data_IF_651154092679
#
_entry.id   IF_651154092679
#
_cell.length_a   1.000
_cell.length_b   1.000
_cell.length_c   1.000
_cell.angle_alpha   90.00
_cell.angle_beta   90.00
_cell.angle_gamma   90.00
#
_symmetry.space_group_name_H-M   'P 1'
#
loop_
_entity.id
_entity.type
_entity.pdbx_description
1 polymer ?
#
# COMPACT_ATOMS: atom_id res chain seq x y z
N UNK A 1 -17.43 -42.05 -25.56
CA UNK A 1 -16.72 -41.54 -24.15
C UNK A 1 -17.55 -40.19 -23.95
N UNK A 2 -18.57 -40.15 -22.89
CA UNK A 2 -18.82 -39.34 -21.94
C UNK A 2 -17.79 -38.60 -21.26
N UNK A 3 -17.69 -37.73 -21.58
CA UNK A 3 -17.09 -36.54 -20.48
C UNK A 3 -17.87 -36.40 -19.61
N UNK A 4 -17.47 -36.63 -18.63
CA UNK A 4 -17.89 -36.46 -17.22
C UNK A 4 -17.73 -34.90 -17.07
N UNK A 5 -19.01 -34.13 -17.23
CA UNK A 5 -19.22 -32.78 -16.52
C UNK A 5 -18.39 -32.64 -15.34
N UNK A 6 -17.00 -33.32 -14.90
CA UNK A 6 -16.68 -33.30 -13.47
C UNK A 6 -17.28 -31.25 -13.07
N UNK A 7 -17.83 -31.42 -12.18
CA UNK A 7 -17.95 -29.97 -11.99
C UNK A 7 -16.81 -29.21 -11.08
N UNK A 8 -16.01 -28.38 -11.93
CA UNK A 8 -14.85 -27.92 -11.99
C UNK A 8 -15.27 -27.01 -10.79
N UNK A 9 -14.61 -27.50 -9.65
CA UNK A 9 -14.90 -26.98 -8.44
C UNK A 9 -13.51 -25.65 -8.36
N UNK A 10 -14.55 -23.50 -8.89
CA UNK A 10 -13.71 -23.03 -8.94
C UNK A 10 -13.25 -22.14 -7.64
N UNK A 11 -12.46 -21.44 -7.59
CA UNK A 11 -12.29 -20.86 -6.54
C UNK A 11 -12.87 -18.99 -7.36
N UNK A 12 -13.55 -18.79 -6.04
CA UNK A 12 -14.44 -17.87 -6.31
C UNK A 12 -13.90 -16.50 -6.26
N UNK A 13 -12.43 -16.79 -6.34
CA UNK A 13 -11.61 -15.13 -5.57
C UNK A 13 -10.06 -15.06 -6.75
N UNK A 14 -9.74 -16.27 -7.16
CA UNK A 14 -8.91 -16.21 -8.02
C UNK A 14 -8.98 -17.26 -9.64
N UNK A 15 -10.39 -17.63 -9.75
CA UNK A 15 -11.22 -18.42 -10.79
C UNK A 15 -10.59 -19.53 -11.80
N UNK A 16 -9.37 -19.95 -10.54
CA UNK A 16 -8.71 -21.51 -10.60
C UNK A 16 -9.59 -22.56 -10.46
N UNK A 17 -9.71 -23.77 -11.42
CA UNK A 17 -10.02 -24.31 -11.29
C UNK A 17 -9.41 -25.65 -10.49
N UNK A 18 -10.22 -26.92 -10.46
CA UNK A 18 -10.08 -27.62 -9.32
C UNK A 18 -11.01 -28.63 -9.62
N UNK A 19 -10.38 -30.19 -9.75
CA UNK A 19 -10.65 -31.93 -9.93
C UNK A 19 -11.52 -32.12 -8.77
N UNK A 20 -11.16 -31.36 -7.08
CA UNK A 20 -11.38 -31.73 -6.00
C UNK A 20 -11.79 -31.06 -4.70
N UNK A 21 -12.53 -31.10 -4.10
CA UNK A 21 -12.90 -30.15 -2.50
C UNK A 21 -12.04 -30.13 -1.60
N UNK A 22 -11.20 -31.26 -1.22
CA UNK A 22 -10.07 -31.09 -0.83
C UNK A 22 -8.87 -30.27 -1.61
N UNK A 23 -8.98 -30.32 -2.00
CA UNK A 23 -7.54 -29.45 -3.44
C UNK A 23 -8.45 -27.95 -2.94
N UNK A 24 -9.29 -27.65 -3.50
CA UNK A 24 -10.00 -26.35 -3.14
C UNK A 24 -10.14 -25.83 -1.78
N UNK A 25 -10.19 -26.11 -0.61
CA UNK A 25 -10.10 -26.00 0.55
C UNK A 25 -8.84 -25.55 0.83
N UNK A 26 -8.04 -26.52 0.51
CA UNK A 26 -6.74 -26.23 1.01
C UNK A 26 -6.00 -25.32 0.41
N UNK A 27 -6.84 -24.76 -0.95
CA UNK A 27 -6.48 -23.47 -1.87
C UNK A 27 -6.43 -22.26 -1.06
N UNK A 28 -8.09 -22.46 -0.50
CA UNK A 28 -8.51 -20.96 -0.18
C UNK A 28 -7.52 -21.24 1.39
N UNK A 29 -7.57 -22.19 1.99
CA UNK A 29 -6.83 -22.09 3.59
C UNK A 29 -5.34 -21.52 3.43
N UNK A 30 -4.79 -21.93 2.43
CA UNK A 30 -3.28 -22.00 1.88
C UNK A 30 -2.63 -20.56 1.22
N UNK A 31 -3.96 -20.20 0.19
CA UNK A 31 -3.45 -19.05 -0.67
C UNK A 31 -4.13 -17.88 0.23
N UNK A 32 -3.79 -16.86 0.61
CA UNK A 32 -3.78 -15.77 0.90
C UNK A 32 -3.91 -14.64 -0.74
N UNK A 33 -5.26 -14.30 -1.31
CA UNK A 33 -5.25 -13.33 -2.27
C UNK A 33 -4.80 -11.80 -1.65
N UNK A 34 -4.25 -11.61 -2.62
CA UNK A 34 -4.53 -10.21 -2.65
C UNK A 34 -4.77 -9.23 -3.64
N UNK A 35 -5.72 -8.30 -3.06
CA UNK A 35 -6.86 -7.52 -4.48
C UNK A 35 -6.33 -6.19 -4.51
N UNK A 36 -6.06 -5.67 -6.10
CA UNK A 36 -5.75 -4.39 -6.06
C UNK A 36 -6.95 -3.30 -5.66
N UNK A 37 -7.10 -2.17 -5.02
CA UNK A 37 -8.34 -2.06 -4.40
C UNK A 37 -9.09 -0.58 -5.75
N UNK A 38 -8.05 -0.48 -6.37
CA UNK A 38 -8.39 0.64 -8.16
C UNK A 38 -9.21 -0.15 -9.08
N UNK A 39 -8.87 -1.74 -9.19
CA UNK A 39 -9.60 -2.65 -10.57
C UNK A 39 -10.25 -3.75 -9.78
N UNK A 40 -9.98 -4.01 -8.65
CA UNK A 40 -10.57 -5.06 -8.12
C UNK A 40 -9.75 -6.50 -8.77
N UNK A 41 -8.43 -6.59 -9.36
CA UNK A 41 -7.87 -7.47 -9.96
C UNK A 41 -7.29 -8.03 -8.87
N UNK A 42 -7.62 -9.40 -8.40
CA UNK A 42 -6.63 -10.68 -7.69
C UNK A 42 -5.20 -11.07 -7.79
N UNK A 43 -4.33 -11.09 -7.45
CA UNK A 43 -2.76 -11.38 -7.23
C UNK A 43 -2.92 -12.67 -6.19
N UNK A 44 -2.19 -14.13 -6.68
CA UNK A 44 -2.00 -14.78 -5.78
C UNK A 44 -0.84 -14.56 -4.96
N UNK A 45 -0.11 -13.47 -4.65
CA UNK A 45 1.01 -13.13 -4.06
C UNK A 45 1.27 -11.11 -3.72
N UNK A 46 1.69 -11.00 -2.75
CA UNK A 46 1.86 -9.52 -2.88
C UNK A 46 3.04 -9.07 -3.78
N UNK A 47 4.37 -9.74 -3.93
CA UNK A 47 4.67 -8.86 -5.18
C UNK A 47 3.99 -9.02 -6.72
N UNK A 48 3.11 -10.04 -6.70
CA UNK A 48 2.69 -9.40 -7.84
C UNK A 48 0.99 -8.39 -8.43
N UNK A 49 0.95 -8.12 -7.01
CA UNK A 49 0.04 -7.38 -7.02
C UNK A 49 1.09 -5.92 -6.74
N UNK A 50 2.31 -5.32 -6.23
CA UNK A 50 3.13 -4.49 -6.30
C UNK A 50 3.33 -4.29 -7.28
N UNK A 51 4.14 -5.23 -8.04
CA UNK A 51 4.28 -4.81 -9.70
C UNK A 51 3.50 -4.38 -10.12
N UNK A 52 2.11 -4.93 -10.11
CA UNK A 52 1.01 -4.22 -10.99
C UNK A 52 0.53 -3.00 -10.50
N UNK A 53 0.35 -2.87 -9.21
CA UNK A 53 0.37 -1.22 -9.23
C UNK A 53 1.66 -0.11 -9.05
N UNK A 54 2.75 -0.60 -9.13
CA UNK A 54 4.16 0.09 -10.29
C UNK A 54 3.64 0.28 -11.69
N UNK A 55 3.66 -0.70 -12.23
CA UNK A 55 3.19 -0.64 -13.97
C UNK A 55 2.20 -0.35 -13.82
N UNK A 56 0.80 -0.24 -13.32
CA UNK A 56 -0.68 0.45 -14.10
C UNK A 56 -0.45 1.79 -12.55
N UNK A 57 0.37 2.35 -12.09
CA UNK A 57 0.31 4.01 -11.16
C UNK A 57 -1.34 3.16 -10.51
N UNK A 58 -1.61 1.56 -10.11
CA UNK A 58 -2.50 1.52 -9.35
C UNK A 58 -2.58 2.24 -7.42
N UNK A 59 -1.81 3.05 -7.05
CA UNK A 59 -1.53 3.24 -5.98
C UNK A 59 -3.12 4.24 -5.33
N UNK A 60 -3.20 3.63 -3.74
CA UNK A 60 -3.92 4.59 -3.30
C UNK A 60 -3.62 5.81 -2.64
N UNK A 61 -4.67 6.60 -2.93
CA UNK A 61 -4.14 7.97 -2.20
C UNK A 61 -3.17 7.96 -0.72
N UNK A 62 -3.54 7.26 0.24
CA UNK A 62 -3.23 6.51 1.13
C UNK A 62 -1.71 6.08 1.43
N UNK A 63 -1.64 5.24 0.43
CA UNK A 63 0.44 4.14 -0.26
C UNK A 63 0.95 5.61 -0.51
N UNK A 64 0.78 6.18 -1.49
CA UNK A 64 0.96 7.53 -1.69
C UNK A 64 1.39 8.61 -0.91
N UNK A 65 0.52 8.99 0.17
CA UNK A 65 1.17 9.97 1.00
C UNK A 65 2.12 9.19 2.17
N UNK A 66 1.98 8.12 2.59
CA UNK A 66 3.02 7.10 3.06
C UNK A 66 4.61 6.83 2.21
N UNK A 67 4.58 6.80 1.23
CA UNK A 67 5.49 6.43 0.43
C UNK A 67 6.30 8.10 0.51
N UNK A 68 5.54 9.20 0.20
CA UNK A 68 5.81 10.99 -0.07
C UNK A 68 6.36 10.95 1.64
N UNK A 69 6.24 10.64 2.73
CA UNK A 69 6.41 10.59 4.10
C UNK A 69 7.30 10.17 4.63
N UNK A 70 8.19 9.22 4.00
CA UNK A 70 9.06 8.20 3.86
C UNK A 70 10.14 8.87 3.26
N UNK A 71 10.11 9.75 2.14
CA UNK A 71 10.98 10.13 1.50
C UNK A 71 11.47 11.30 2.07
N UNK A 72 10.31 12.07 2.42
CA UNK A 72 10.43 13.68 3.35
C UNK A 72 11.43 13.57 4.58
N UNK A 73 11.10 12.28 5.12
CA UNK A 73 12.12 11.60 6.53
C UNK A 73 13.67 11.46 5.92
N UNK A 74 13.85 11.81 5.07
CA UNK A 74 15.47 11.56 4.64
C UNK A 74 15.55 12.86 3.63
N UNK A 75 14.84 13.73 3.79
CA UNK A 75 16.03 15.15 3.27
C UNK A 75 14.98 16.35 3.97
N UNK A 76 16.35 16.86 4.52
CA UNK A 76 16.29 18.19 5.04
C UNK A 76 17.12 18.92 5.95
N UNK A 77 18.25 19.33 5.11
CA UNK A 77 19.22 20.26 5.88
C UNK A 77 18.90 21.27 4.70
N UNK A 78 18.03 21.86 4.24
CA UNK A 78 18.23 22.92 3.39
C UNK A 78 17.05 24.30 3.87
N UNK A 79 17.43 25.13 5.48
CA UNK A 79 16.27 26.11 5.86
C UNK A 79 15.99 27.08 4.67
N UNK A 80 14.68 27.21 4.34
CA UNK A 80 14.59 28.54 3.30
C UNK A 80 14.45 29.62 4.17
N UNK A 81 15.59 30.89 3.50
CA UNK A 81 15.76 31.78 4.33
C UNK A 81 14.72 32.70 4.23
N UNK A 82 13.63 32.57 4.54
CA UNK A 82 12.62 33.72 4.17
C UNK A 82 12.05 33.77 6.02
N UNK A 83 11.33 32.48 6.57
CA UNK A 83 11.18 32.26 7.96
C UNK A 83 12.14 32.92 8.92
N UNK A 84 13.44 33.49 8.77
CA UNK A 84 13.90 34.14 9.91
C UNK A 84 14.15 35.38 10.71
N UNK A 85 13.00 35.89 9.88
CA UNK A 85 12.85 37.34 10.14
C UNK A 85 11.95 37.80 11.19
N UNK A 86 10.86 36.73 11.12
CA UNK A 86 9.55 37.05 12.06
C UNK A 86 9.23 35.76 13.23
N UNK A 87 10.61 35.24 13.90
CA UNK A 87 10.65 34.21 14.92
C UNK A 87 11.90 35.02 15.57
N UNK A 88 12.33 36.25 15.59
CA UNK A 88 13.25 36.87 16.68
C UNK A 88 12.68 38.07 17.58
N UNK A 89 11.07 37.37 17.81
CA UNK A 89 10.38 37.86 18.95
C UNK A 89 9.79 36.78 19.43
N UNK A 90 10.46 36.22 20.69
CA UNK A 90 10.05 35.58 22.02
C UNK A 90 10.80 34.90 22.77
N UNK A 91 11.08 35.13 23.65
CA UNK A 91 12.01 34.11 24.43
C UNK A 91 13.64 34.29 23.70
N UNK A 92 14.21 34.70 25.13
CA UNK A 92 14.61 34.82 25.97
C UNK A 92 15.27 36.05 26.08
N UNK A 93 15.31 36.38 27.01
CA UNK A 93 16.10 37.86 27.65
C UNK A 93 15.94 39.10 27.58
N UNK A 94 14.74 39.42 28.33
CA UNK A 94 14.19 40.78 29.00
C UNK A 94 14.59 40.70 30.76
N UNK A 95 15.54 39.52 31.08
CA UNK A 95 16.05 40.03 32.01
C UNK A 95 17.10 41.52 32.11
N UNK A 96 16.90 42.48 31.74
CA UNK A 96 17.46 43.91 32.23
C UNK A 96 17.11 45.43 32.49
N UNK A 97 15.95 45.50 32.70
CA UNK A 97 15.62 46.48 32.00
C UNK A 97 14.22 47.12 33.45
N UNK A 98 14.34 47.36 34.66
CA UNK A 98 13.65 48.22 35.29
C UNK A 98 12.57 47.45 36.02
N UNK A 99 12.64 46.76 37.50
CA UNK A 99 13.03 48.16 38.42
C UNK A 99 14.38 47.22 39.12
#
# INVERSE_FOLDING_TARGET
>A
MSRLEEEELTCNVCETSFHSVRRLEQHQQRKRHYMCSICDTVFDGLMLLEMHKETLDHWSDYELRVKKAQEESDYSEEEPEEHRIYSRRSGDELRRLLL
#
